data_IF_355292975407
#
_entry.id   IF_355292975407
#
_cell.length_a   1.000
_cell.length_b   1.000
_cell.length_c   1.000
_cell.angle_alpha   90.00
_cell.angle_beta   90.00
_cell.angle_gamma   90.00
#
_symmetry.space_group_name_H-M   'P 1'
#
loop_
_entity.id
_entity.type
_entity.pdbx_description
1 polymer ?
#
# COMPACT_ATOMS: atom_id res chain seq x y z
N UNK A 1 28.01 2.11 -2.86
CA UNK A 1 26.72 2.51 -2.49
C UNK A 1 25.85 1.38 -1.56
N UNK A 2 25.37 1.90 -0.60
CA UNK A 2 24.41 1.26 0.05
C UNK A 2 23.28 0.63 -0.72
N UNK A 3 23.13 -0.37 -1.46
CA UNK A 3 21.74 -0.63 -2.05
C UNK A 3 20.78 -0.43 -1.00
N UNK A 4 19.59 0.44 -0.99
CA UNK A 4 19.24 0.70 0.38
C UNK A 4 18.32 -0.80 -0.24
N UNK A 5 18.60 -1.29 0.79
CA UNK A 5 16.92 -2.34 0.51
C UNK A 5 15.94 -1.84 1.14
N UNK A 6 15.09 -2.15 0.27
CA UNK A 6 13.30 -1.51 0.05
C UNK A 6 12.94 -1.77 1.63
N UNK A 7 12.92 -0.69 2.34
CA UNK A 7 12.25 -0.41 3.86
C UNK A 7 10.35 -0.56 3.33
N UNK A 8 10.43 -1.68 3.85
CA UNK A 8 8.75 -1.45 4.14
C UNK A 8 8.31 -0.77 4.91
N UNK A 9 7.50 0.95 4.50
CA UNK A 9 6.97 1.72 5.17
C UNK A 9 5.92 1.83 5.09
N UNK A 10 5.38 1.77 6.67
CA UNK A 10 4.17 1.76 6.85
C UNK A 10 4.05 3.31 7.58
N UNK A 11 3.22 3.61 6.19
CA UNK A 11 3.01 5.07 6.31
C UNK A 11 1.83 5.34 7.77
N UNK A 12 1.81 6.30 8.07
CA UNK A 12 0.59 6.17 9.33
C UNK A 12 -0.36 7.29 8.80
N UNK A 13 -1.35 6.25 9.12
CA UNK A 13 -2.70 7.03 7.92
C UNK A 13 -3.12 8.19 8.46
N UNK A 14 -2.83 9.60 8.40
CA UNK A 14 -3.30 10.65 8.73
C UNK A 14 -4.80 11.49 8.12
N UNK A 15 -5.33 10.33 7.87
CA UNK A 15 -7.16 9.99 7.61
C UNK A 15 -7.52 9.79 8.90
N UNK A 16 -6.91 9.13 9.58
CA UNK A 16 -8.12 8.40 10.77
C UNK A 16 -9.12 7.59 10.53
N UNK A 17 -8.90 6.51 8.77
CA UNK A 17 -9.84 5.85 8.80
C UNK A 17 -11.18 6.84 7.85
N UNK A 18 -11.07 8.04 7.09
CA UNK A 18 -11.90 8.45 6.88
C UNK A 18 -11.42 8.23 5.20
N UNK A 19 -12.66 7.33 4.91
CA UNK A 19 -12.74 7.09 3.25
C UNK A 19 -13.10 8.06 2.32
N UNK A 20 -13.56 9.47 2.62
CA UNK A 20 -13.44 10.68 1.89
C UNK A 20 -12.21 11.51 1.73
N UNK A 21 -11.38 10.95 2.49
CA UNK A 21 -10.03 11.90 2.11
C UNK A 21 -9.06 10.81 1.71
N UNK A 22 -7.87 10.96 1.05
CA UNK A 22 -6.98 10.79 0.31
C UNK A 22 -5.89 10.22 1.24
N UNK A 23 -5.52 8.68 1.33
CA UNK A 23 -4.74 8.48 2.10
C UNK A 23 -3.08 8.45 1.34
N UNK A 24 -3.35 8.38 0.16
CA UNK A 24 -1.58 8.34 -0.45
C UNK A 24 -2.37 8.17 -1.96
N UNK A 25 -0.88 9.25 -2.58
CA UNK A 25 -1.26 9.49 -3.98
C UNK A 25 0.18 9.67 -4.45
N UNK A 26 -0.34 8.81 -5.30
CA UNK A 26 0.85 8.74 -6.55
C UNK A 26 1.21 9.02 -7.98
N UNK A 27 2.11 9.82 -8.45
CA UNK A 27 1.75 10.57 -10.08
C UNK A 27 3.39 9.77 -10.46
N UNK A 28 2.98 9.47 -11.79
CA UNK A 28 4.24 9.54 -12.79
C UNK A 28 4.42 11.04 -13.32
N UNK A 29 5.45 11.21 -13.56
CA UNK A 29 5.67 13.03 -14.04
C UNK A 29 6.16 12.66 -15.25
N UNK A 30 6.86 11.76 -15.90
CA UNK A 30 6.55 11.22 -17.66
C UNK A 30 4.93 10.85 -18.12
N UNK A 31 4.25 10.46 -17.59
CA UNK A 31 2.62 9.52 -17.93
C UNK A 31 1.63 10.52 -17.43
N UNK A 32 1.63 11.47 -16.77
CA UNK A 32 0.87 12.07 -15.81
C UNK A 32 0.00 11.07 -15.03
N UNK A 33 0.20 9.89 -15.17
CA UNK A 33 -1.17 8.41 -14.92
C UNK A 33 -0.94 9.08 -13.07
N UNK A 34 -2.01 9.19 -12.10
CA UNK A 34 -1.92 9.34 -11.05
C UNK A 34 -2.93 8.15 -10.39
N UNK A 35 -2.37 7.32 -9.32
CA UNK A 35 -3.51 7.01 -8.24
C UNK A 35 -3.35 7.28 -6.95
N UNK A 36 -4.45 7.69 -6.57
CA UNK A 36 -5.23 7.86 -5.62
C UNK A 36 -6.00 7.23 -4.54
N UNK A 37 -5.35 6.86 -3.16
CA UNK A 37 -5.79 5.66 -2.40
C UNK A 37 -6.60 6.30 -1.25
N UNK A 38 -7.42 5.36 -0.79
CA UNK A 38 -8.84 5.87 0.03
C UNK A 38 -9.00 4.48 1.26
N UNK A 39 -9.03 4.26 1.83
CA UNK A 39 -8.99 3.27 3.01
C UNK A 39 -9.69 3.84 4.34
N UNK A 40 -10.33 3.09 4.70
CA UNK A 40 -10.89 2.84 6.30
C UNK A 40 -9.49 2.24 7.15
N UNK A 41 -8.65 1.63 7.04
CA UNK A 41 -7.69 1.07 7.26
C UNK A 41 -6.61 1.88 7.73
N UNK A 42 -5.93 1.82 9.12
CA UNK A 42 -4.97 2.65 10.08
C UNK A 42 -4.08 3.15 8.98
N UNK A 43 -3.28 2.21 8.59
CA UNK A 43 -1.61 1.86 7.13
C UNK A 43 -1.96 1.69 5.95
N UNK A 44 -0.69 1.87 5.59
CA UNK A 44 -0.35 1.48 3.98
C UNK A 44 1.18 1.01 4.54
N UNK A 45 1.12 -0.08 3.89
CA UNK A 45 2.67 -0.62 3.46
C UNK A 45 2.90 -0.19 1.93
N UNK A 46 4.09 0.54 1.72
CA UNK A 46 4.72 0.52 0.57
C UNK A 46 5.86 -0.28 -0.10
N UNK A 47 5.24 -1.49 -1.03
CA UNK A 47 6.36 -2.27 -1.58
C UNK A 47 6.29 -2.10 -3.37
N UNK A 48 8.07 -2.32 -3.88
CA UNK A 48 8.46 -1.43 -4.78
C UNK A 48 9.18 -2.47 -5.42
N UNK A 49 9.02 -3.83 -5.15
CA UNK A 49 9.03 -4.79 -6.02
C UNK A 49 11.07 -5.04 -6.03
N UNK A 50 11.73 -4.84 -5.20
CA UNK A 50 12.52 -5.04 -4.58
C UNK A 50 13.05 -6.61 -5.04
N UNK A 51 12.48 -7.50 -4.41
CA UNK A 51 12.82 -9.20 -4.49
C UNK A 51 12.48 -9.29 -5.57
N UNK A 52 12.05 -8.94 -7.15
CA UNK A 52 12.18 -9.22 -8.40
C UNK A 52 13.17 -9.13 -9.10
N UNK A 53 13.30 -10.04 -9.93
CA UNK A 53 15.27 -10.16 -10.29
C UNK A 53 14.96 -10.37 -12.07
N UNK A 54 13.96 -10.47 -12.36
CA UNK A 54 13.28 -11.10 -14.14
C UNK A 54 13.48 -12.99 -13.90
N UNK A 55 13.35 -13.16 -13.05
CA UNK A 55 13.15 -14.84 -13.75
C UNK A 55 11.41 -15.11 -12.91
N UNK A 56 10.64 -14.03 -12.67
CA UNK A 56 8.92 -14.51 -13.16
C UNK A 56 8.80 -13.43 -14.27
N UNK A 57 8.00 -14.76 -14.93
CA UNK A 57 6.82 -14.41 -15.98
C UNK A 57 5.62 -13.88 -15.86
N UNK A 58 5.05 -12.70 -16.13
CA UNK A 58 3.72 -12.33 -15.85
C UNK A 58 2.83 -13.08 -17.05
N UNK A 59 1.51 -11.82 -16.77
CA UNK A 59 0.58 -12.06 -18.00
C UNK A 59 1.17 -11.44 -19.72
N UNK A 60 1.17 -12.05 -20.52
CA UNK A 60 1.68 -11.65 -22.25
C UNK A 60 2.92 -11.86 -21.92
N UNK A 61 3.83 -12.73 -21.30
CA UNK A 61 4.92 -13.00 -20.82
C UNK A 61 5.87 -11.61 -20.67
N UNK A 62 5.39 -10.95 -20.25
CA UNK A 62 6.30 -10.29 -19.93
C UNK A 62 6.70 -10.06 -18.14
N UNK A 63 8.10 -10.18 -18.35
CA UNK A 63 9.12 -10.29 -17.36
C UNK A 63 9.11 -9.63 -15.93
N UNK A 64 9.01 -9.72 -14.82
CA UNK A 64 8.93 -8.78 -13.98
C UNK A 64 10.54 -8.21 -13.25
N UNK A 65 10.60 -7.36 -13.57
CA UNK A 65 11.98 -6.83 -13.17
C UNK A 65 11.80 -5.97 -11.50
N UNK A 66 13.37 -6.09 -11.31
CA UNK A 66 13.23 -4.91 -9.76
C UNK A 66 12.93 -3.96 -10.04
N UNK A 67 11.87 -3.25 -9.21
CA UNK A 67 11.73 -1.93 -8.92
C UNK A 67 10.49 -1.87 -10.41
N UNK A 68 10.04 -2.93 -10.81
CA UNK A 68 9.31 -2.85 -11.88
C UNK A 68 7.69 -2.00 -11.33
N UNK A 69 7.19 -2.55 -10.25
CA UNK A 69 5.95 -1.99 -9.78
C UNK A 69 5.99 -1.58 -8.39
N UNK A 70 4.97 -0.66 -8.26
CA UNK A 70 4.55 -0.59 -6.99
C UNK A 70 2.98 -0.86 -6.39
N UNK A 71 3.06 -1.47 -4.73
CA UNK A 71 2.21 -2.09 -3.96
C UNK A 71 1.71 -1.22 -3.24
N UNK A 72 0.71 -1.02 -3.10
CA UNK A 72 -0.32 0.14 -1.72
C UNK A 72 -1.38 -0.70 -1.34
N UNK A 73 -0.50 -1.17 0.38
CA UNK A 73 -1.24 -2.74 0.90
C UNK A 73 -2.14 -1.05 2.07
N UNK A 74 -3.21 -1.15 2.17
CA UNK A 74 -3.99 -0.87 2.90
C UNK A 74 -4.11 -2.15 4.50
N UNK A 75 -3.42 -1.71 5.44
CA UNK A 75 -3.81 -2.46 6.45
C UNK A 75 -4.04 -1.63 7.89
N UNK A 76 -3.70 -2.68 8.96
CA UNK A 76 -3.22 -2.38 9.71
C UNK A 76 -1.88 -2.33 10.48
N UNK A 77 -1.27 -1.83 11.35
CA UNK A 77 0.41 -1.66 11.63
C UNK A 77 0.93 -2.90 11.65
N UNK A 78 2.21 -3.36 11.06
CA UNK A 78 2.35 -4.34 11.60
C UNK A 78 2.85 -4.66 13.35
N UNK A 79 3.41 -5.90 13.45
CA UNK A 79 3.34 -5.88 14.90
C UNK A 79 2.30 -5.28 15.97
N UNK A 80 1.01 -5.21 15.45
CA UNK A 80 0.07 -4.81 16.47
C UNK A 80 -0.35 -5.49 17.20
N UNK A 81 -0.52 -6.92 17.46
CA UNK A 81 -0.68 -7.63 18.48
C UNK A 81 0.05 -7.25 19.90
N UNK A 82 1.58 -6.97 19.44
CA UNK A 82 2.49 -6.73 20.56
C UNK A 82 2.28 -4.67 20.59
N UNK A 83 1.40 -4.34 20.57
CA UNK A 83 1.37 -3.09 20.62
C UNK A 83 0.24 -2.34 21.26
N UNK A 84 0.25 -2.75 22.22
CA UNK A 84 -0.87 -1.78 22.92
C UNK A 84 -1.98 -0.57 22.85
N UNK A 85 -0.84 0.45 22.65
CA UNK A 85 -1.51 1.54 22.20
C UNK A 85 -1.90 2.00 20.44
N UNK A 86 -1.77 0.86 19.86
CA UNK A 86 -2.42 0.77 18.40
C UNK A 86 -3.76 0.04 18.05
N UNK A 87 -4.34 0.84 16.95
CA UNK A 87 -5.27 0.10 16.73
C UNK A 87 -5.27 -1.44 16.39
N UNK A 88 -6.21 -2.24 17.13
CA UNK A 88 -6.07 -3.66 17.48
C UNK A 88 -6.47 -4.47 16.24
N UNK A 89 -5.70 -5.43 16.24
CA UNK A 89 -6.23 -6.45 15.28
C UNK A 89 -7.09 -7.74 15.88
N UNK A 90 -7.60 -7.14 16.62
CA UNK A 90 -8.51 -8.65 17.12
C UNK A 90 -9.29 -8.82 16.92
N UNK A 91 -10.16 -9.62 16.68
CA UNK A 91 -11.57 -9.80 15.75
C UNK A 91 -12.20 -10.28 17.07
N UNK A 92 -13.13 -9.78 18.25
CA UNK A 92 -13.98 -10.96 19.05
C UNK A 92 -15.03 -11.68 18.66
N UNK A 93 -15.31 -13.06 18.71
CA UNK A 93 -16.87 -13.61 18.64
C UNK A 93 -18.07 -12.48 18.32
N UNK A 94 -18.43 -12.75 17.27
CA UNK A 94 -19.95 -11.80 17.03
C UNK A 94 -19.37 -10.17 16.39
N UNK A 95 -17.97 -9.79 16.13
CA UNK A 95 -17.96 -8.77 15.46
C UNK A 95 -17.80 -9.07 13.94
N UNK A 96 -17.69 -7.82 13.25
CA UNK A 96 -17.13 -7.99 12.02
C UNK A 96 -16.41 -7.11 11.66
N UNK A 97 -15.59 -7.21 10.83
CA UNK A 97 -14.73 -6.89 10.24
C UNK A 97 -15.02 -6.04 9.00
N UNK A 98 -14.85 -5.22 8.58
CA UNK A 98 -15.08 -4.16 7.54
C UNK A 98 -13.46 -3.93 7.16
N UNK A 99 -13.66 -3.75 5.99
CA UNK A 99 -12.61 -3.22 5.11
C UNK A 99 -12.37 -2.75 3.39
N UNK A 100 -12.10 -1.59 3.74
CA UNK A 100 -12.27 -0.87 2.20
C UNK A 100 -11.05 -0.04 1.84
N UNK A 101 -10.92 -0.44 0.26
CA UNK A 101 -9.73 0.29 -0.05
C UNK A 101 -10.62 0.36 -1.56
N UNK A 102 -9.95 1.56 -1.73
CA UNK A 102 -10.26 2.57 -3.31
C UNK A 102 -9.02 3.01 -4.08
N UNK A 103 -9.10 2.44 -5.01
CA UNK A 103 -7.92 2.73 -6.06
C UNK A 103 -8.65 3.54 -7.10
N UNK A 104 -7.92 5.21 -6.72
CA UNK A 104 -8.74 6.31 -8.07
C UNK A 104 -7.90 6.52 -8.71
N UNK A 105 -7.92 6.46 -10.60
CA UNK A 105 -7.34 6.40 -11.29
C UNK A 105 -7.22 7.71 -12.18
N UNK A 106 -6.69 8.91 -12.24
CA UNK A 106 -6.19 9.83 -13.42
C UNK A 106 -5.48 9.79 -13.83
N UNK A 107 -5.77 11.08 -15.07
CA UNK A 107 -4.59 11.81 -15.42
C UNK A 107 -4.41 12.82 -15.22
N UNK A 108 -3.19 13.74 -15.05
CA UNK A 108 -2.84 14.67 -14.92
C UNK A 108 -2.03 15.66 -16.08
N UNK A 109 -2.47 16.76 -16.71
CA UNK A 109 -2.29 16.86 -17.67
C UNK A 109 -1.58 18.60 -17.32
#
# INVERSE_FOLDING_TARGET
PRVRRQRQMCIRDSTKGDLSQVAAKLTSPISGITLEVYTNEPGIQVYTGNFLDGTVKGKKGITYNQRASVCLETQHYPDSPNKSQWPSVVLEPGQIYNSECVFKFSVEK
#
